data_IF_949136392873
#
_entry.id   IF_949136392873
#
_cell.length_a   1.000
_cell.length_b   1.000
_cell.length_c   1.000
_cell.angle_alpha   90.00
_cell.angle_beta   90.00
_cell.angle_gamma   90.00
#
_symmetry.space_group_name_H-M   'P 1'
#
loop_
_entity.id
_entity.type
_entity.pdbx_description
1 polymer ?
#
# COMPACT_ATOMS: atom_id res chain seq x y z
N UNK A 1 2.07 51.84 2.70
CA UNK A 1 3.09 50.90 3.85
C UNK A 1 3.95 49.94 2.86
N UNK A 2 4.72 49.78 2.93
CA UNK A 2 6.10 48.89 2.55
C UNK A 2 5.56 47.32 2.90
N UNK A 3 4.61 46.88 2.14
CA UNK A 3 4.29 45.26 2.74
C UNK A 3 5.45 44.67 2.98
N UNK A 4 6.03 44.04 4.29
CA UNK A 4 7.06 43.08 4.10
C UNK A 4 7.43 41.92 3.69
N UNK A 5 8.40 41.56 2.87
CA UNK A 5 8.84 40.92 2.14
C UNK A 5 8.74 39.47 2.31
N UNK A 6 8.20 38.87 3.93
CA UNK A 6 7.70 37.79 4.12
C UNK A 6 5.99 37.36 4.05
N UNK A 7 5.61 38.94 3.17
CA UNK A 7 4.06 39.06 2.82
C UNK A 7 4.21 39.28 0.96
N UNK A 8 5.06 39.48 0.61
CA UNK A 8 5.43 39.43 -0.90
C UNK A 8 4.46 38.47 -1.67
N UNK A 9 3.75 38.43 -3.21
CA UNK A 9 2.90 38.04 -3.76
C UNK A 9 4.05 36.49 -4.01
N UNK A 10 5.27 36.70 -4.63
CA UNK A 10 6.28 35.58 -4.94
C UNK A 10 6.23 34.88 -3.57
N UNK A 11 7.34 35.28 -2.58
CA UNK A 11 7.53 34.74 -1.24
C UNK A 11 6.23 33.67 -0.89
N UNK A 12 5.16 34.22 -1.04
CA UNK A 12 3.54 33.75 -0.94
C UNK A 12 3.46 32.20 -1.70
N UNK A 13 3.77 32.22 -3.30
CA UNK A 13 3.68 30.98 -4.44
C UNK A 13 4.85 30.74 -3.57
N UNK A 14 6.34 30.59 -3.19
CA UNK A 14 7.72 29.82 -2.79
C UNK A 14 7.28 29.07 -1.68
N UNK A 15 6.99 29.59 -0.38
CA UNK A 15 5.93 29.04 0.53
C UNK A 15 4.88 28.02 0.24
N UNK A 16 3.44 27.75 -1.32
CA UNK A 16 3.05 27.65 -1.16
C UNK A 16 4.05 25.67 -2.32
N UNK A 17 4.24 26.24 -2.70
CA UNK A 17 5.64 25.26 -3.75
C UNK A 17 5.93 24.36 -3.01
N UNK A 18 7.07 25.14 -1.62
CA UNK A 18 7.73 24.06 -0.65
C UNK A 18 6.97 23.30 -0.06
N UNK A 19 5.50 23.74 0.64
CA UNK A 19 4.21 22.66 0.95
C UNK A 19 4.06 22.14 0.43
N UNK A 20 3.52 22.14 -0.78
CA UNK A 20 2.61 21.08 -1.69
C UNK A 20 4.20 19.70 -2.10
N UNK A 21 5.41 20.55 -2.46
CA UNK A 21 6.14 19.57 -2.26
C UNK A 21 7.05 18.14 -1.43
N UNK A 22 6.85 19.04 0.00
CA UNK A 22 6.58 18.23 0.91
C UNK A 22 5.71 17.48 1.20
N UNK A 23 4.58 17.50 0.93
CA UNK A 23 3.08 17.02 0.65
C UNK A 23 3.63 15.93 0.40
N UNK A 24 3.45 15.90 -1.10
CA UNK A 24 4.23 14.74 -1.79
C UNK A 24 5.48 13.90 -1.67
N UNK A 25 6.09 14.47 -1.47
CA UNK A 25 7.31 13.57 -1.24
C UNK A 25 7.08 12.85 0.19
N UNK A 26 6.58 13.40 1.19
CA UNK A 26 5.55 12.55 2.43
C UNK A 26 4.59 11.13 1.83
N UNK A 27 3.98 11.14 1.16
CA UNK A 27 3.13 10.40 0.46
C UNK A 27 3.27 9.19 0.74
N UNK A 28 3.27 8.09 1.16
CA UNK A 28 3.73 6.87 1.46
C UNK A 28 2.26 5.99 0.76
N UNK A 29 2.13 4.58 0.32
CA UNK A 29 1.11 3.56 -0.08
C UNK A 29 0.52 3.55 1.24
N UNK A 30 -1.11 3.29 1.31
CA UNK A 30 -1.75 2.64 3.02
C UNK A 30 -1.07 1.73 3.20
N UNK A 31 -1.31 1.73 4.87
CA UNK A 31 -1.23 0.66 5.90
C UNK A 31 -1.89 -0.97 5.26
N UNK A 32 -2.58 -0.55 4.59
CA UNK A 32 -3.62 -2.01 4.48
C UNK A 32 -2.68 -2.48 2.97
N UNK A 33 -2.37 -1.60 1.93
CA UNK A 33 -1.55 -2.06 1.00
C UNK A 33 -0.52 -2.74 1.03
N UNK A 34 0.43 -2.26 2.16
CA UNK A 34 1.60 -2.85 2.48
C UNK A 34 1.84 -3.91 3.25
N UNK A 35 0.63 -4.29 4.35
CA UNK A 35 0.39 -5.24 4.76
C UNK A 35 0.39 -6.31 3.91
N UNK A 36 -0.68 -5.89 3.20
CA UNK A 36 -1.49 -6.98 2.26
C UNK A 36 -0.06 -7.48 1.06
N UNK A 37 0.74 -6.41 0.79
CA UNK A 37 1.77 -6.73 -0.05
C UNK A 37 2.79 -7.99 0.38
N UNK A 38 3.33 -7.65 2.25
CA UNK A 38 3.94 -8.16 2.90
C UNK A 38 3.61 -9.43 2.89
N UNK A 39 2.02 -9.54 3.59
CA UNK A 39 1.29 -11.23 3.34
C UNK A 39 1.27 -11.56 1.78
N UNK A 40 1.23 -11.44 0.84
CA UNK A 40 1.18 -11.97 -0.59
C UNK A 40 2.58 -12.59 -0.56
N UNK A 41 3.61 -11.99 -0.06
CA UNK A 41 5.10 -12.09 -0.23
C UNK A 41 5.77 -13.02 0.95
N UNK A 42 4.95 -13.36 1.77
CA UNK A 42 5.16 -14.43 2.93
C UNK A 42 5.35 -15.92 2.67
N UNK A 43 6.62 -16.27 2.58
CA UNK A 43 6.67 -17.86 1.93
C UNK A 43 5.88 -18.84 3.05
N UNK A 44 5.30 -19.56 2.99
CA UNK A 44 4.69 -20.52 3.25
C UNK A 44 5.46 -21.76 4.62
N UNK A 45 4.62 -22.21 5.48
CA UNK A 45 5.78 -22.89 6.27
C UNK A 45 6.09 -23.93 5.27
N UNK A 46 7.37 -24.55 5.28
CA UNK A 46 7.88 -26.00 4.73
C UNK A 46 6.81 -27.11 5.04
N UNK A 47 5.83 -27.25 5.90
CA UNK A 47 5.36 -28.28 5.70
C UNK A 47 3.94 -28.01 5.88
N UNK A 48 3.42 -26.85 5.04
CA UNK A 48 2.22 -26.58 4.47
C UNK A 48 1.51 -27.99 4.15
N UNK A 49 2.27 -27.72 2.64
CA UNK A 49 1.56 -29.25 2.15
C UNK A 49 1.43 -30.39 2.56
N UNK A 50 2.30 -31.05 3.82
CA UNK A 50 1.85 -32.18 4.65
C UNK A 50 0.79 -31.92 5.39
N UNK A 51 0.57 -30.75 6.15
CA UNK A 51 -0.52 -29.86 7.02
C UNK A 51 -1.59 -30.33 5.67
N UNK A 52 -1.63 -29.81 4.40
CA UNK A 52 -3.39 -30.38 3.64
C UNK A 52 -2.93 -31.26 3.42
N UNK A 53 -2.60 -32.13 3.74
CA UNK A 53 -2.62 -33.79 2.54
C UNK A 53 -2.68 -34.30 3.89
N UNK A 54 -2.62 -34.41 5.38
CA UNK A 54 -2.99 -35.02 6.63
C UNK A 54 -4.84 -34.41 6.63
N UNK A 55 -4.88 -33.52 6.52
CA UNK A 55 -6.37 -32.73 6.10
C UNK A 55 -7.17 -33.63 5.39
N UNK A 56 -6.52 -33.62 4.09
CA UNK A 56 -7.14 -34.23 3.42
C UNK A 56 -7.36 -35.69 3.28
N UNK A 57 -6.37 -36.31 4.24
CA UNK A 57 -6.38 -38.00 4.35
C UNK A 57 -7.13 -37.87 5.85
N UNK A 58 -7.49 -37.24 6.52
CA UNK A 58 -8.39 -37.44 7.91
C UNK A 58 -9.92 -37.05 7.14
N UNK A 59 -10.39 -36.25 6.25
CA UNK A 59 -11.41 -36.39 5.48
C UNK A 59 -11.92 -37.64 4.92
N UNK A 60 -10.68 -38.34 4.08
CA UNK A 60 -10.89 -39.94 3.90
C UNK A 60 -11.13 -41.21 4.54
N UNK A 61 -10.41 -40.65 5.80
CA UNK A 61 -10.50 -41.76 6.77
C UNK A 61 -11.90 -41.45 7.63
N UNK A 62 -12.72 -40.46 7.43
CA UNK A 62 -14.12 -39.70 7.89
C UNK A 62 -14.96 -40.19 7.12
N UNK A 63 -14.70 -40.30 5.30
CA UNK A 63 -15.69 -41.12 5.06
C UNK A 63 -15.62 -42.90 4.33
N UNK A 64 -14.23 -43.24 4.99
CA UNK A 64 -14.24 -44.75 5.09
C UNK A 64 -15.31 -45.28 6.08
N UNK A 65 -16.34 -46.00 5.13
CA UNK A 65 -17.31 -46.99 5.17
C UNK A 65 -17.26 -48.67 5.73
N UNK A 66 -17.30 -49.19 6.84
CA UNK A 66 -17.30 -50.69 6.58
C UNK A 66 -17.68 -50.91 5.32
N UNK A 67 -16.93 -52.31 4.79
CA UNK A 67 -17.53 -52.65 3.85
C UNK A 67 -18.68 -53.51 3.76
N UNK A 68 -19.99 -54.40 3.00
CA UNK A 68 -20.96 -54.26 2.47
C UNK A 68 -21.16 -55.94 3.19
N UNK A 69 -21.65 -56.34 4.79
CA UNK A 69 -21.95 -57.95 4.84
C UNK A 69 -22.51 -58.58 3.70
N UNK A 70 -22.61 -59.12 2.65
CA UNK A 70 -23.35 -59.94 2.11
C UNK A 70 -24.22 -61.61 3.04
N UNK A 71 -25.38 -60.87 3.31
CA UNK A 71 -25.87 -61.84 3.79
C UNK A 71 -26.50 -63.21 2.83
N UNK A 72 -26.55 -62.84 1.36
CA UNK A 72 -27.16 -63.82 0.74
C UNK A 72 -26.05 -64.71 0.39
N UNK A 73 -24.62 -63.95 0.08
CA UNK A 73 -23.65 -65.20 -0.26
C UNK A 73 -23.14 -65.98 1.10
N UNK A 74 -23.12 -65.63 2.38
CA UNK A 74 -23.02 -66.24 3.58
C UNK A 74 -24.10 -67.34 3.52
N UNK A 75 -25.35 -66.73 3.58
CA UNK A 75 -26.72 -68.13 3.86
C UNK A 75 -26.62 -68.81 2.73
N UNK A 76 -26.24 -69.24 1.11
CA UNK A 76 -25.29 -69.29 0.70
C UNK A 76 -24.17 -70.93 0.93
N UNK A 77 -23.46 -69.95 1.73
CA UNK A 77 -22.20 -71.08 1.93
C UNK A 77 -22.73 -71.49 3.42
N UNK A 78 -23.46 -71.48 4.24
CA UNK A 78 -23.96 -71.89 5.21
C UNK A 78 -25.16 -73.27 4.71
N UNK A 79 -25.55 -72.91 4.10
CA UNK A 79 -26.50 -74.02 3.48
C UNK A 79 -25.42 -75.38 2.32
N UNK A 80 -24.83 -74.88 1.74
CA UNK A 80 -23.22 -75.98 0.72
C UNK A 80 -22.86 -76.09 2.23
N UNK A 81 -22.12 -76.07 3.29
CA UNK A 81 -21.89 -76.30 4.30
C UNK A 81 -22.65 -77.64 4.79
N UNK A 82 -23.53 -77.01 5.54
CA UNK A 82 -24.38 -78.15 5.84
C UNK A 82 -25.05 -79.57 4.67
N UNK A 83 -25.14 -79.32 3.55
CA UNK A 83 -25.13 -80.22 2.50
C UNK A 83 -24.11 -81.20 2.15
N UNK A 84 -22.78 -80.80 2.31
CA UNK A 84 -21.88 -81.38 2.01
C UNK A 84 -21.68 -82.44 3.67
N UNK A 85 -22.06 -82.29 4.66
CA UNK A 85 -21.97 -82.76 5.85
C UNK A 85 -23.16 -83.79 6.13
N UNK A 86 -24.46 -83.31 5.84
CA UNK A 86 -25.32 -83.97 5.82
C UNK A 86 -25.39 -85.54 5.80
N UNK A 87 -26.10 -86.27 6.68
CA UNK A 87 -26.54 -87.60 6.49
C UNK A 87 -26.61 -88.23 5.08
N UNK A 88 -26.24 -89.00 4.78
CA UNK A 88 -27.15 -89.49 3.51
C UNK A 88 -28.05 -90.83 3.08
N UNK A 89 -27.55 -91.33 4.13
CA UNK A 89 -28.07 -92.49 4.53
C UNK A 89 -28.89 -92.72 6.25
N UNK A 90 -29.57 -93.82 6.88
CA UNK A 90 -29.82 -93.96 8.32
C UNK A 90 -28.53 -94.18 9.06
N UNK A 91 -28.02 -95.05 8.72
CA UNK A 91 -26.33 -95.05 9.41
C UNK A 91 -25.51 -93.91 9.73
N UNK A 92 -25.71 -93.29 8.39
CA UNK A 92 -25.11 -92.11 8.57
C UNK A 92 -25.55 -90.97 9.49
N UNK A 93 -27.17 -90.69 9.91
CA UNK A 93 -27.77 -90.03 10.40
C UNK A 93 -27.73 -90.61 12.21
N UNK A 94 -27.62 -91.89 12.34
CA UNK A 94 -27.55 -92.12 13.52
C UNK A 94 -25.98 -92.16 14.35
N UNK A 95 -25.44 -92.29 13.69
CA UNK A 95 -23.84 -91.60 13.94
C UNK A 95 -23.68 -90.32 13.93
N UNK A 96 -24.31 -89.53 13.20
CA UNK A 96 -23.72 -87.86 12.94
C UNK A 96 -23.36 -87.34 14.10
N UNK A 97 -24.28 -87.51 15.39
CA UNK A 97 -24.20 -86.94 16.46
C UNK A 97 -23.07 -87.14 17.23
N UNK A 98 -21.80 -88.12 17.02
CA UNK A 98 -20.94 -88.60 17.26
C UNK A 98 -19.85 -88.37 16.34
N UNK A 99 -19.98 -88.08 14.79
CA UNK A 99 -18.79 -87.66 13.65
C UNK A 99 -18.63 -87.09 13.77
N UNK A 100 -18.35 -85.56 14.58
CA UNK A 100 -17.67 -84.31 14.51
C UNK A 100 -18.17 -83.25 12.87
N UNK A 101 -19.44 -83.50 12.20
CA UNK A 101 -19.16 -83.37 11.20
C UNK A 101 -20.23 -81.96 11.36
N UNK A 102 -20.98 -81.75 12.64
CA UNK A 102 -21.33 -80.67 12.82
C UNK A 102 -20.60 -79.31 13.91
N UNK A 103 -19.24 -79.67 14.12
CA UNK A 103 -18.25 -79.42 14.50
C UNK A 103 -17.43 -78.94 13.52
N UNK A 104 -17.80 -79.58 12.09
CA UNK A 104 -16.60 -78.74 11.03
C UNK A 104 -17.50 -78.40 10.55
N UNK A 105 -18.97 -78.07 10.07
CA UNK A 105 -19.74 -76.79 9.60
C UNK A 105 -19.70 -75.50 10.71
N UNK A 106 -19.80 -75.66 12.22
CA UNK A 106 -19.41 -74.73 12.65
C UNK A 106 -18.19 -73.77 12.73
N UNK A 107 -16.96 -74.52 12.56
CA UNK A 107 -16.12 -74.47 12.10
C UNK A 107 -15.19 -73.64 10.57
N UNK A 108 -16.31 -73.73 9.62
CA UNK A 108 -16.45 -73.46 8.48
C UNK A 108 -17.01 -72.18 8.54
N UNK A 109 -18.20 -71.87 9.19
CA UNK A 109 -19.00 -70.91 9.27
C UNK A 109 -18.76 -69.50 10.20
N UNK A 110 -17.74 -70.12 11.26
CA UNK A 110 -16.85 -68.97 11.70
C UNK A 110 -15.98 -69.15 11.12
N UNK A 111 -15.83 -69.27 10.08
CA UNK A 111 -14.29 -69.20 9.46
C UNK A 111 -15.04 -68.04 8.12
N UNK A 112 -16.09 -68.57 7.86
CA UNK A 112 -16.80 -67.45 6.76
C UNK A 112 -16.74 -65.90 7.65
N UNK A 113 -17.79 -66.14 8.60
CA UNK A 113 -17.97 -64.88 9.40
C UNK A 113 -16.37 -64.37 9.90
N UNK A 114 -14.93 -64.15 10.15
CA UNK A 114 -14.10 -64.16 10.60
C UNK A 114 -13.06 -63.73 9.22
N UNK A 115 -13.58 -64.04 7.56
CA UNK A 115 -13.10 -63.59 6.35
C UNK A 115 -14.36 -62.16 5.95
N UNK A 116 -15.81 -62.21 6.60
CA UNK A 116 -16.26 -61.36 6.17
C UNK A 116 -16.12 -59.97 7.21
N UNK A 117 -15.43 -60.52 8.25
CA UNK A 117 -15.35 -59.62 9.31
C UNK A 117 -14.18 -58.42 8.67
N UNK A 118 -13.18 -59.24 8.14
CA UNK A 118 -11.70 -58.47 7.50
C UNK A 118 -12.26 -58.00 6.49
N UNK A 119 -12.94 -58.19 5.49
CA UNK A 119 -13.32 -57.96 4.16
C UNK A 119 -14.41 -56.78 4.21
N UNK A 120 -14.96 -56.18 5.38
CA UNK A 120 -15.82 -55.31 5.89
C UNK A 120 -14.49 -54.30 6.36
N UNK A 121 -13.91 -54.89 7.26
CA UNK A 121 -12.79 -53.75 7.95
C UNK A 121 -12.11 -53.11 7.06
N UNK A 122 -11.51 -53.89 5.98
CA UNK A 122 -10.27 -53.57 5.19
C UNK A 122 -10.51 -52.23 4.42
N UNK A 123 -11.81 -51.47 3.92
CA UNK A 123 -11.42 -50.42 3.61
C UNK A 123 -11.09 -49.32 4.88
N UNK A 124 -11.70 -48.97 6.31
CA UNK A 124 -10.70 -48.62 6.88
C UNK A 124 -9.68 -49.06 7.20
N UNK A 125 -9.07 -49.99 7.42
CA UNK A 125 -7.78 -49.81 7.77
C UNK A 125 -6.90 -49.90 6.62
N UNK A 126 -7.10 -49.70 5.28
CA UNK A 126 -6.32 -49.41 4.26
C UNK A 126 -6.29 -47.65 4.41
N UNK A 127 -7.33 -47.37 4.28
CA UNK A 127 -7.59 -45.52 4.31
C UNK A 127 -6.86 -45.52 6.10
N UNK A 128 -6.85 -45.86 6.80
CA UNK A 128 -6.06 -45.42 7.68
C UNK A 128 -4.49 -45.71 7.41
N UNK A 129 -3.87 -47.04 7.41
CA UNK A 129 -2.68 -46.97 6.66
C UNK A 129 -2.08 -45.93 5.69
N UNK A 130 -3.29 -45.22 4.61
CA UNK A 130 -2.56 -44.70 3.72
C UNK A 130 -1.69 -43.34 4.28
N UNK A 131 -0.98 -43.22 3.47
CA UNK A 131 -0.05 -41.64 3.90
C UNK A 131 -0.93 -40.61 3.31
N UNK A 132 -0.59 -38.98 4.04
CA UNK A 132 -1.46 -38.31 3.32
C UNK A 132 -1.04 -38.11 2.28
N UNK A 133 -2.05 -37.71 1.24
CA UNK A 133 -2.14 -37.29 -0.19
C UNK A 133 -1.43 -35.84 -0.38
N UNK A 134 -0.42 -35.47 -0.76
CA UNK A 134 0.01 -34.63 -1.37
C UNK A 134 0.01 -33.88 -2.39
N UNK A 135 -0.91 -34.71 -3.74
CA UNK A 135 -1.35 -34.69 -4.91
C UNK A 135 -2.29 -33.98 -4.81
N UNK A 136 -2.69 -33.30 -3.99
CA UNK A 136 -4.00 -32.23 -3.69
C UNK A 136 -3.35 -30.97 -3.23
N UNK A 137 -2.34 -30.72 -2.46
CA UNK A 137 -1.46 -29.86 -1.72
C UNK A 137 -1.67 -28.75 -2.93
N UNK A 138 -2.58 -27.44 -2.31
CA UNK A 138 -1.96 -26.23 -3.21
C UNK A 138 -0.60 -25.28 -2.61
N UNK A 139 0.19 -25.17 -3.58
CA UNK A 139 0.85 -23.90 -3.18
C UNK A 139 0.51 -22.85 -2.62
N UNK A 140 1.26 -22.24 -1.83
CA UNK A 140 0.69 -20.80 -1.78
C UNK A 140 1.14 -19.87 -2.55
N UNK A 141 0.32 -19.11 -3.98
CA UNK A 141 0.72 -17.78 -4.50
C UNK A 141 1.44 -17.28 -3.52
N UNK A 142 3.33 -17.01 -4.14
CA UNK A 142 4.31 -16.27 -3.09
C UNK A 142 3.93 -14.72 -4.47
N UNK A 143 4.09 -13.64 -3.94
CA UNK A 143 4.13 -12.49 -5.01
C UNK A 143 5.40 -11.64 -4.07
N UNK A 144 6.55 -11.95 -4.75
CA UNK A 144 7.79 -11.07 -3.98
C UNK A 144 7.46 -9.41 -3.85
N UNK A 145 8.01 -8.59 -2.81
CA UNK A 145 7.72 -7.58 -2.68
C UNK A 145 8.69 -6.45 -3.54
N UNK A 146 7.90 -5.76 -4.28
CA UNK A 146 8.29 -4.37 -5.22
C UNK A 146 9.22 -3.77 -3.83
N UNK A 147 10.75 -3.41 -4.46
CA UNK A 147 11.66 -2.91 -3.91
C UNK A 147 10.94 -1.35 -3.40
N UNK A 148 11.42 -0.53 -2.42
CA UNK A 148 11.19 0.83 -2.02
C UNK A 148 11.54 1.77 -2.96
N UNK A 149 10.96 2.28 -3.37
CA UNK A 149 11.37 3.24 -4.47
C UNK A 149 11.01 4.83 -4.02
N UNK A 150 12.13 5.29 -3.46
CA UNK A 150 12.35 7.11 -2.58
C UNK A 150 11.87 8.05 -3.84
N UNK A 151 10.98 8.78 -3.27
CA UNK A 151 10.10 9.79 -4.18
C UNK A 151 11.37 10.57 -5.14
N UNK A 152 11.63 10.75 -6.06
CA UNK A 152 12.37 11.48 -6.60
C UNK A 152 12.56 13.41 -6.43
N UNK A 153 14.08 13.48 -6.58
CA UNK A 153 13.99 15.16 -5.55
C UNK A 153 13.06 16.24 -6.55
N UNK A 154 11.95 16.85 -5.70
CA UNK A 154 11.02 17.77 -6.13
C UNK A 154 11.61 18.65 -6.75
N UNK A 155 13.04 19.08 -6.94
CA UNK A 155 13.98 20.47 -7.51
C UNK A 155 13.95 21.77 -6.52
N UNK A 156 14.56 22.72 -7.32
CA UNK A 156 13.69 23.71 -6.20
C UNK A 156 13.19 24.61 -6.67
N UNK A 157 11.98 25.52 -5.36
CA UNK A 157 11.68 26.27 -5.99
C UNK A 157 12.32 27.41 -6.76
N UNK A 158 11.31 28.54 -7.48
CA UNK A 158 11.97 29.87 -8.30
C UNK A 158 12.22 30.38 -7.62
N UNK A 159 13.68 30.82 -7.59
CA UNK A 159 14.64 31.65 -6.95
C UNK A 159 13.76 33.48 -7.35
N UNK A 160 13.27 33.61 -8.07
CA UNK A 160 12.81 34.59 -8.52
C UNK A 160 11.81 35.23 -7.72
N UNK A 161 10.93 34.21 -7.41
CA UNK A 161 9.65 34.67 -6.02
C UNK A 161 10.14 34.65 -5.19
N UNK A 162 11.53 34.36 -4.78
CA UNK A 162 11.97 34.41 -2.98
C UNK A 162 11.95 35.80 -2.52
N UNK A 163 12.40 36.47 -3.59
CA UNK A 163 12.39 38.13 -3.54
C UNK A 163 11.23 39.12 -3.93
N UNK A 164 11.03 40.41 -2.85
CA UNK A 164 10.17 41.31 -3.71
C UNK A 164 10.05 41.66 -5.39
N UNK A 165 9.19 41.64 -5.87
CA UNK A 165 9.46 42.54 -7.58
C UNK A 165 9.74 43.77 -7.29
N UNK A 166 10.20 44.46 -7.68
CA UNK A 166 10.60 45.80 -8.49
C UNK A 166 9.38 47.12 -7.92
N UNK A 167 9.90 47.47 -8.10
CA UNK A 167 8.27 48.65 -7.56
C UNK A 167 8.76 49.25 -9.10
N UNK A 168 7.13 49.86 -9.43
CA UNK A 168 7.27 50.63 -10.40
C UNK A 168 7.38 51.69 -11.07
N UNK A 169 7.95 51.96 -12.36
CA UNK A 169 8.67 53.53 -12.44
C UNK A 169 7.91 54.67 -12.05
N UNK A 170 6.57 54.46 -11.57
CA UNK A 170 5.86 55.79 -11.25
C UNK A 170 6.34 56.17 -9.68
N UNK A 171 6.58 54.65 -9.24
CA UNK A 171 6.99 54.76 -7.75
C UNK A 171 8.30 55.25 -7.20
N UNK A 172 9.15 55.36 -8.26
CA UNK A 172 10.46 55.30 -8.45
C UNK A 172 11.00 57.48 -9.17
N UNK A 173 9.63 57.91 -9.79
CA UNK A 173 9.49 58.80 -10.36
C UNK A 173 9.55 60.02 -9.63
N UNK A 174 10.78 60.93 -9.03
CA UNK A 174 10.88 62.16 -8.21
C UNK A 174 10.30 63.34 -8.95
N UNK A 175 10.55 63.21 -10.72
CA UNK A 175 10.34 64.50 -11.37
C UNK A 175 9.33 65.35 -10.70
N UNK A 176 7.73 65.18 -10.11
CA UNK A 176 6.95 65.77 -9.99
C UNK A 176 6.81 66.94 -8.95
N UNK A 177 8.14 66.84 -7.66
CA UNK A 177 8.90 67.23 -6.91
C UNK A 177 9.42 68.93 -7.26
N UNK A 178 10.48 68.90 -8.51
CA UNK A 178 11.04 70.35 -9.15
C UNK A 178 10.05 70.55 -10.40
N UNK A 179 9.14 70.15 -10.66
CA UNK A 179 8.15 70.71 -11.51
C UNK A 179 6.94 71.44 -10.84
N UNK A 180 6.39 70.93 -9.51
CA UNK A 180 6.36 71.59 -8.67
C UNK A 180 6.92 73.02 -8.45
N UNK A 181 7.74 72.70 -7.78
CA UNK A 181 8.32 74.05 -7.05
C UNK A 181 8.23 75.39 -8.80
N UNK A 182 9.05 74.63 -9.82
CA UNK A 182 8.89 75.52 -11.03
C UNK A 182 7.14 75.99 -11.79
N UNK A 183 6.67 75.40 -11.47
CA UNK A 183 5.00 76.03 -11.54
C UNK A 183 4.74 77.07 -10.49
N UNK A 184 5.20 76.85 -8.89
CA UNK A 184 4.86 77.89 -7.83
C UNK A 184 6.00 78.82 -8.23
N UNK A 185 6.91 78.61 -9.05
CA UNK A 185 8.28 80.30 -8.63
C UNK A 185 7.19 81.04 -10.51
N UNK A 186 6.88 80.20 -11.76
CA UNK A 186 5.94 80.32 -12.58
C UNK A 186 4.82 81.46 -12.15
N UNK A 187 3.87 80.76 -11.11
CA UNK A 187 2.80 81.24 -10.86
C UNK A 187 2.82 82.71 -9.71
N UNK A 188 3.85 82.87 -9.45
CA UNK A 188 4.31 84.14 -8.44
C UNK A 188 5.24 84.87 -9.40
N UNK A 189 5.32 84.66 -10.61
CA UNK A 189 5.82 85.63 -11.31
C UNK A 189 7.76 85.84 -11.34
N UNK A 190 8.15 85.01 -10.44
CA UNK A 190 9.44 84.85 -9.75
C UNK A 190 10.17 83.73 -10.67
N UNK A 191 11.08 84.56 -11.27
CA UNK A 191 12.28 83.72 -11.86
C UNK A 191 14.03 84.16 -10.88
N UNK A 192 14.07 82.34 -11.70
CA UNK A 192 15.54 82.36 -10.75
C UNK A 192 16.90 83.58 -11.03
N UNK A 193 16.41 84.29 -11.98
CA UNK A 193 17.57 85.52 -12.02
C UNK A 193 16.89 86.79 -11.71
N UNK A 194 15.93 86.60 -10.88
CA UNK A 194 15.48 87.78 -10.16
C UNK A 194 15.76 87.18 -8.85
N UNK A 195 15.79 86.16 -8.35
CA UNK A 195 16.25 85.79 -7.46
C UNK A 195 18.02 85.84 -6.94
N UNK A 196 18.61 85.66 -7.82
CA UNK A 196 19.94 86.12 -7.78
C UNK A 196 20.36 87.38 -7.92
N UNK A 197 19.46 88.18 -8.26
CA UNK A 197 20.00 89.73 -8.39
C UNK A 197 19.61 90.76 -7.16
N UNK A 198 18.52 89.63 -6.20
CA UNK A 198 17.94 90.27 -5.36
C UNK A 198 18.78 90.93 -4.09
N UNK A 199 19.98 90.18 -3.76
CA UNK A 199 21.37 90.55 -2.81
C UNK A 199 20.65 90.30 -2.00
N UNK A 200 19.56 89.20 -1.56
CA UNK A 200 18.88 88.97 -0.10
C UNK A 200 19.64 87.39 0.65
N UNK A 201 20.20 86.88 1.09
CA UNK A 201 20.99 85.68 1.68
C UNK A 201 20.10 84.68 1.45
N UNK A 202 18.61 84.90 1.74
CA UNK A 202 17.88 84.09 1.85
C UNK A 202 17.38 83.58 0.23
N UNK A 203 17.65 84.08 -0.43
CA UNK A 203 17.36 84.18 -2.27
C UNK A 203 17.94 83.34 -2.63
N UNK A 204 20.00 83.49 -2.24
CA UNK A 204 20.57 82.74 -2.82
C UNK A 204 20.74 81.16 -1.92
N UNK A 205 20.19 81.17 -0.95
CA UNK A 205 19.85 80.08 0.08
C UNK A 205 19.08 79.33 -0.87
N UNK A 206 17.53 80.12 -0.84
CA UNK A 206 16.90 78.92 -1.55
C UNK A 206 16.38 78.33 -2.97
N UNK A 207 17.91 79.61 -3.88
CA UNK A 207 18.18 78.74 -5.25
C UNK A 207 19.40 77.41 -5.46
N UNK A 208 20.10 77.58 -4.08
CA UNK A 208 20.82 76.54 -4.04
C UNK A 208 19.75 75.41 -3.32
N UNK A 209 19.41 75.62 -2.91
CA UNK A 209 17.77 74.27 -2.38
C UNK A 209 17.43 73.88 -3.28
N UNK A 210 16.69 74.96 -4.15
CA UNK A 210 15.94 74.03 -5.87
C UNK A 210 17.22 73.50 -6.30
N UNK A 211 17.75 74.15 -6.88
CA UNK A 211 19.06 72.98 -7.47
C UNK A 211 19.71 71.87 -6.88
N UNK A 212 20.03 71.54 -5.31
CA UNK A 212 20.14 70.39 -4.94
C UNK A 212 18.65 69.66 -4.95
N UNK A 213 17.55 70.26 -5.17
CA UNK A 213 16.26 69.32 -4.82
C UNK A 213 16.01 68.50 -6.07
N UNK A 214 16.69 69.37 -7.15
CA UNK A 214 16.76 69.16 -8.53
C UNK A 214 17.73 67.69 -8.82
N UNK A 215 18.29 68.13 -8.17
CA UNK A 215 20.02 67.03 -8.47
C UNK A 215 19.56 65.84 -8.00
N UNK A 216 19.03 66.07 -6.51
CA UNK A 216 18.25 64.50 -5.88
C UNK A 216 17.58 64.04 -6.61
N UNK A 217 16.60 64.52 -7.14
CA UNK A 217 15.22 64.29 -7.98
C UNK A 217 15.34 63.24 -9.16
N UNK A 218 16.99 63.58 -9.61
CA UNK A 218 17.23 63.29 -10.74
C UNK A 218 18.19 62.26 -10.37
N UNK A 219 18.80 62.03 -9.38
CA UNK A 219 20.14 61.00 -9.12
C UNK A 219 19.00 59.97 -7.87
N UNK A 220 17.88 60.16 -7.33
CA UNK A 220 16.97 59.47 -6.83
C UNK A 220 16.50 57.72 -7.19
N UNK A 221 15.85 58.32 -8.57
CA UNK A 221 15.42 56.91 -9.42
C UNK A 221 16.73 55.50 -9.03
N UNK A 222 17.73 56.54 -9.84
CA UNK A 222 18.84 55.32 -9.60
C UNK A 222 19.70 55.10 -8.29
N UNK A 223 19.46 55.77 -7.66
CA UNK A 223 19.61 55.36 -6.00
C UNK A 223 18.41 54.12 -5.71
N UNK A 224 17.13 54.71 -6.18
CA UNK A 224 16.48 53.50 -5.74
C UNK A 224 16.31 52.33 -6.22
N UNK A 225 17.00 52.37 -7.48
CA UNK A 225 16.87 50.88 -8.38
C UNK A 225 18.47 50.47 -7.73
N UNK A 226 19.40 51.04 -7.54
CA UNK A 226 20.60 50.78 -6.50
C UNK A 226 20.02 49.76 -5.33
N UNK A 227 19.35 50.30 -4.52
CA UNK A 227 19.01 49.68 -3.14
C UNK A 227 17.46 48.77 -3.66
N UNK A 228 16.69 48.45 -4.92
CA UNK A 228 15.95 47.15 -5.02
C UNK A 228 16.98 46.01 -5.74
N UNK A 229 17.98 46.38 -6.65
CA UNK A 229 19.31 45.30 -6.59
C UNK A 229 19.97 44.39 -5.50
N UNK A 230 20.38 45.15 -3.89
CA UNK A 230 20.55 45.05 -3.10
C UNK A 230 19.85 44.16 -2.20
N UNK A 231 18.99 43.97 -2.45
CA UNK A 231 17.55 43.68 -1.07
C UNK A 231 17.75 41.73 -1.65
#
# INVERSE_FOLDING_TARGET
MKTPAAQAPGFRRVKSDVAAKKQKVAQHPPAVAESKAAQDAAVAPPDDKEAQGKAANAEKMNAAKPGAFDKAAFVKAVNEAIEKQAPKNLDDAEKFSKSGKAEQVKEQVDGKVGEGKKSSAKDIETTTKAPPDLSKAKDKPVTPLTPDQPPANPGAPNAADAVPDKQPASVTDFSQGPKANDQAMAEADVTEEQLKKGNEPAFDQALSEKKKSEEHSAKAPAQARGAEAQQ
#
